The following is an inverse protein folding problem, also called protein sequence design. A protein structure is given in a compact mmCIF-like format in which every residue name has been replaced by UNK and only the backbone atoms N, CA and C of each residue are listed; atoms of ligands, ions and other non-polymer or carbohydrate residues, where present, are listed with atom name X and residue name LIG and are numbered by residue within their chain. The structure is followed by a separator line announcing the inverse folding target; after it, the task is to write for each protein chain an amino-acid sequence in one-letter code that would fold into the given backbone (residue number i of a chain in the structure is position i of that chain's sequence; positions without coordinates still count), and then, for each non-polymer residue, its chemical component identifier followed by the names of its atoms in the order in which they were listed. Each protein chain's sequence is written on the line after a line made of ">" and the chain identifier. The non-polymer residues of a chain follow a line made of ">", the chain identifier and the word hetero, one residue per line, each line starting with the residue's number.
data_IF_593400990355
#
_entry.id   IF_593400990355
#
_cell.length_a   1.000
_cell.length_b   1.000
_cell.length_c   1.000
_cell.angle_alpha   90.00
_cell.angle_beta   90.00
_cell.angle_gamma   90.00
#
_symmetry.space_group_name_H-M   'P 1'
#
loop_
_entity.id
_entity.type
_entity.pdbx_description
1 polymer ?
#
# COMPACT_ATOMS: atom_id res chain seq x y z
N UNK A 1 7.65 21.55 23.34
CA UNK A 1 6.39 22.02 23.04
C UNK A 1 7.26 22.37 21.41
N UNK A 2 6.64 21.42 20.38
CA UNK A 2 6.75 21.21 19.31
C UNK A 2 5.90 22.53 18.40
N UNK A 3 6.81 23.72 17.79
CA UNK A 3 6.38 24.70 16.98
C UNK A 3 5.52 24.15 15.76
N UNK A 4 4.59 24.37 15.88
CA UNK A 4 4.09 23.96 14.44
C UNK A 4 4.04 25.91 13.20
N UNK A 5 5.38 25.48 12.48
CA UNK A 5 5.26 26.79 11.79
C UNK A 5 4.69 26.55 10.07
N UNK A 6 3.97 25.69 9.58
CA UNK A 6 3.59 25.10 8.42
C UNK A 6 2.24 26.17 8.10
N UNK A 7 2.16 27.06 8.08
CA UNK A 7 0.92 27.75 6.79
C UNK A 7 0.68 27.33 5.77
N UNK A 8 0.19 25.77 5.52
CA UNK A 8 -0.22 25.55 4.41
C UNK A 8 -1.61 25.73 4.20
N UNK A 9 -1.64 26.50 2.78
CA UNK A 9 -3.12 26.86 1.99
C UNK A 9 -4.12 25.58 2.38
N UNK A 10 -5.28 26.08 2.78
CA UNK A 10 -6.47 25.25 2.77
C UNK A 10 -7.42 25.26 1.63
N UNK A 11 -7.28 24.23 0.74
CA UNK A 11 -7.75 23.66 -0.42
C UNK A 11 -9.48 22.95 -0.65
N UNK A 12 -10.21 23.18 -1.39
CA UNK A 12 -11.62 22.77 -1.54
C UNK A 12 -11.19 21.26 -2.62
N UNK A 13 -11.97 19.95 -2.08
CA UNK A 13 -11.97 18.88 -2.60
C UNK A 13 -11.89 19.31 -4.34
N UNK A 14 -10.86 18.27 -4.92
CA UNK A 14 -10.78 18.83 -6.92
C UNK A 14 -11.98 17.96 -7.32
N UNK A 15 -12.79 18.10 -8.26
CA UNK A 15 -14.13 18.02 -9.44
C UNK A 15 -13.57 16.33 -9.06
N UNK A 16 -14.60 15.62 -8.61
CA UNK A 16 -14.38 14.05 -9.25
C UNK A 16 -14.29 13.74 -10.50
N UNK A 17 -13.25 12.72 -11.43
CA UNK A 17 -13.56 12.71 -12.90
C UNK A 17 -14.66 11.73 -13.07
N UNK A 18 -14.97 11.86 -14.22
CA UNK A 18 -16.21 10.98 -14.38
C UNK A 18 -15.56 9.63 -15.12
N UNK A 19 -14.34 9.28 -15.23
CA UNK A 19 -13.86 8.06 -15.61
C UNK A 19 -13.25 7.21 -14.26
N UNK A 20 -13.35 7.64 -13.03
CA UNK A 20 -12.76 7.64 -11.67
C UNK A 20 -11.27 7.81 -11.69
N UNK A 21 -10.73 7.48 -10.48
CA UNK A 21 -9.34 7.48 -10.27
C UNK A 21 -8.72 5.76 -10.10
N UNK A 22 -9.29 5.01 -9.91
CA UNK A 22 -8.68 3.70 -10.75
C UNK A 22 -7.47 3.49 -11.52
N UNK A 23 -6.59 3.12 -11.51
CA UNK A 23 -5.37 2.87 -12.56
C UNK A 23 -6.50 2.56 -14.23
N UNK A 24 -6.37 3.14 -15.09
CA UNK A 24 -6.79 2.63 -15.94
C UNK A 24 -6.15 2.05 -17.44
N UNK A 25 -4.51 2.57 -17.13
CA UNK A 25 -4.25 2.16 -18.26
C UNK A 25 -2.60 1.26 -17.68
N UNK A 26 -2.00 0.44 -18.17
CA UNK A 26 -0.54 -0.27 -17.64
C UNK A 26 0.42 0.71 -17.41
N UNK A 27 0.18 1.56 -18.30
CA UNK A 27 1.66 2.75 -18.26
C UNK A 27 1.64 3.02 -16.74
N UNK A 28 0.42 3.02 -15.78
CA UNK A 28 0.08 3.80 -14.45
C UNK A 28 0.41 2.55 -13.66
N UNK A 29 0.11 1.50 -13.97
CA UNK A 29 1.09 0.58 -12.85
C UNK A 29 2.21 0.28 -12.82
N UNK A 30 2.83 0.43 -14.10
CA UNK A 30 4.17 0.09 -14.53
C UNK A 30 5.14 1.43 -14.02
N UNK A 31 4.37 2.92 -13.70
CA UNK A 31 5.16 3.65 -13.30
C UNK A 31 5.18 3.32 -11.74
N UNK A 32 4.08 3.02 -11.14
CA UNK A 32 4.27 2.61 -9.56
C UNK A 32 4.96 1.46 -9.16
N UNK A 33 4.94 0.34 -9.91
CA UNK A 33 6.04 -0.49 -9.62
C UNK A 33 7.42 -0.09 -9.84
N UNK A 34 7.75 0.68 -10.73
CA UNK A 34 9.04 1.44 -10.93
C UNK A 34 9.43 2.27 -9.72
N UNK A 35 8.53 2.90 -8.80
CA UNK A 35 8.58 3.58 -8.00
C UNK A 35 8.75 2.91 -6.62
N UNK A 36 8.25 1.66 -6.37
CA UNK A 36 8.29 0.65 -5.10
C UNK A 36 9.60 0.06 -5.96
N UNK A 37 10.38 0.23 -7.08
CA UNK A 37 11.64 -0.84 -6.57
C UNK A 37 13.03 0.31 -7.15
N UNK A 38 12.32 1.40 -6.39
CA UNK A 38 13.79 2.67 -6.64
C UNK A 38 14.80 2.41 -5.53
N UNK A 39 14.98 1.94 -4.34
CA UNK A 39 15.66 1.32 -4.11
C UNK A 39 16.38 0.91 -4.27
N UNK A 40 15.93 -0.57 -4.70
CA UNK A 40 17.12 -1.51 -5.21
C UNK A 40 17.50 -1.08 -6.40
N UNK A 41 17.21 -0.33 -7.27
CA UNK A 41 17.76 -0.09 -8.34
C UNK A 41 18.98 1.16 -8.07
N UNK A 42 18.52 1.92 -7.21
CA UNK A 42 19.91 3.27 -6.64
C UNK A 42 20.82 2.42 -5.67
N UNK A 43 20.83 1.04 -4.99
CA UNK A 43 21.86 0.33 -4.73
C UNK A 43 22.35 -0.27 -5.80
N UNK A 44 22.04 -0.59 -6.85
CA UNK A 44 22.38 -1.54 -8.13
C UNK A 44 23.32 -0.51 -8.47
N UNK A 45 23.12 0.90 -9.07
CA UNK A 45 23.89 1.69 -9.47
C UNK A 45 24.90 2.35 -8.50
N UNK A 46 24.93 2.21 -7.01
CA UNK A 46 25.83 2.71 -6.45
C UNK A 46 27.09 1.24 -6.39
N UNK A 47 26.65 0.49 -6.58
CA UNK A 47 27.81 -0.62 -6.74
C UNK A 47 28.21 -0.96 -8.21
N UNK A 48 27.57 -0.39 -9.20
CA UNK A 48 28.01 -0.50 -10.47
C UNK A 48 29.31 0.81 -10.78
N UNK A 49 28.88 1.72 -10.12
CA UNK A 49 29.84 3.19 -10.05
C UNK A 49 31.48 2.53 -9.23
N UNK A 50 30.99 1.72 -7.87
CA UNK A 50 31.89 1.56 -7.01
C UNK A 50 32.83 0.48 -7.91
N UNK A 51 32.47 -0.18 -8.94
CA UNK A 51 33.00 -1.61 -9.48
C UNK A 51 33.54 -1.01 -11.05
N UNK A 52 33.16 0.37 -10.97
CA UNK A 52 33.55 0.98 -12.43
C UNK A 52 32.98 0.43 -14.02
N UNK A 53 32.60 -0.49 -13.67
CA UNK A 53 31.46 -1.70 -14.54
C UNK A 53 29.86 -2.02 -14.24
N UNK A 54 29.44 -2.37 -15.27
CA UNK A 54 28.48 -2.74 -14.85
C UNK A 54 28.08 -4.18 -14.16
N UNK A 55 27.48 -4.50 -12.62
CA UNK A 55 27.72 -5.53 -12.29
C UNK A 55 26.23 -6.30 -12.43
N UNK A 56 26.16 -7.41 -11.80
CA UNK A 56 25.27 -7.98 -11.72
C UNK A 56 24.47 -7.71 -10.24
N UNK A 57 22.70 -7.54 -10.51
CA UNK A 57 21.82 -6.94 -9.62
C UNK A 57 22.17 -7.91 -8.47
N UNK A 58 22.61 -7.30 -7.14
CA UNK A 58 22.21 -7.66 -5.90
C UNK A 58 20.97 -8.86 -5.45
N UNK A 59 20.97 -9.60 -4.45
CA UNK A 59 19.62 -10.14 -4.55
C UNK A 59 19.10 -9.46 -3.38
N UNK A 60 18.88 -8.17 -3.49
CA UNK A 60 18.04 -7.45 -2.36
C UNK A 60 16.93 -7.34 -2.31
N UNK A 61 16.20 -7.27 -1.32
CA UNK A 61 14.98 -6.31 -1.75
C UNK A 61 14.34 -5.39 -0.84
N UNK A 62 13.32 -3.94 -1.10
CA UNK A 62 13.01 -3.25 -0.42
C UNK A 62 11.61 -4.29 0.43
N UNK A 63 11.43 -3.70 1.70
CA UNK A 63 10.35 -4.22 2.61
C UNK A 63 9.38 -2.65 2.66
N UNK A 64 8.13 -3.15 2.01
CA UNK A 64 7.17 -1.31 2.19
C UNK A 64 6.08 -2.48 3.50
N UNK A 65 6.44 -1.28 3.97
CA UNK A 65 4.94 -1.97 5.56
C UNK A 65 3.66 -1.08 5.08
N UNK A 66 2.92 -1.36 5.03
CA UNK A 66 1.55 -0.42 5.06
C UNK A 66 0.73 -0.57 6.43
N UNK A 67 0.91 0.20 7.51
CA UNK A 67 -0.10 0.47 8.72
C UNK A 67 -1.27 0.97 8.85
N UNK A 68 -2.64 0.93 9.04
CA UNK A 68 -3.67 1.19 8.89
C UNK A 68 -4.43 1.47 10.26
N UNK A 69 -4.85 2.36 10.80
CA UNK A 69 -5.76 2.98 11.51
C UNK A 69 -6.56 3.43 11.67
N UNK A 70 -8.03 2.84 11.87
CA UNK A 70 -9.32 3.01 11.64
C UNK A 70 -9.90 4.07 11.89
N UNK A 71 -10.82 5.34 11.91
CA UNK A 71 -11.59 5.72 12.84
C UNK A 71 -12.40 5.52 14.44
N UNK A 72 -12.56 6.04 15.08
CA UNK A 72 -13.27 6.19 16.34
C UNK A 72 -14.23 4.88 16.22
N UNK A 73 -14.86 4.13 17.07
CA UNK A 73 -15.70 3.17 17.19
C UNK A 73 -16.10 2.11 15.92
N UNK A 74 -14.96 2.23 14.76
CA UNK A 74 -15.10 1.55 13.64
C UNK A 74 -14.26 0.13 13.99
N UNK A 75 -14.98 -0.62 13.30
CA UNK A 75 -14.42 -2.20 13.44
C UNK A 75 -14.53 -3.36 12.32
N UNK A 76 -13.20 -3.94 11.56
CA UNK A 76 -13.46 -4.56 10.43
C UNK A 76 -14.03 -5.33 10.49
N UNK A 77 -13.91 -6.39 11.88
CA UNK A 77 -14.46 -7.83 11.75
C UNK A 77 -16.17 -7.37 11.40
N UNK A 78 -16.55 -6.20 12.27
CA UNK A 78 -18.14 -5.95 12.81
C UNK A 78 -18.39 -5.48 11.25
N UNK A 79 -17.79 -4.49 10.43
CA UNK A 79 -18.57 -4.16 9.58
C UNK A 79 -18.21 -4.57 8.35
N UNK A 80 -17.60 -5.40 8.36
CA UNK A 80 -17.35 -6.54 6.94
C UNK A 80 -17.71 -7.74 6.99
N UNK A 81 -17.90 -7.98 7.77
CA UNK A 81 -17.95 -9.60 8.20
C UNK A 81 -19.91 -10.17 8.83
N UNK A 82 -20.00 -9.41 9.56
CA UNK A 82 -21.28 -9.29 10.68
C UNK A 82 -22.29 -8.47 10.54
N UNK A 83 -21.92 -7.14 9.91
CA UNK A 83 -23.05 -6.22 9.71
C UNK A 83 -24.09 -6.26 8.54
N UNK A 84 -24.94 -6.03 8.32
CA UNK A 84 -26.15 -6.20 7.13
C UNK A 84 -27.26 -5.04 7.55
N UNK A 85 -26.99 -3.76 6.44
CA UNK A 85 -25.88 -4.37 5.04
C UNK A 85 -24.40 -4.00 5.83
N UNK A 86 -23.18 -4.28 5.18
CA UNK A 86 -21.59 -4.32 5.43
C UNK A 86 -21.62 -2.72 4.75
N UNK A 87 -20.60 -2.25 5.95
CA UNK A 87 -20.47 -1.15 6.03
C UNK A 87 -18.73 -0.52 6.55
N UNK A 88 -17.98 -0.93 5.52
CA UNK A 88 -16.76 -1.14 5.70
C UNK A 88 -16.08 0.74 5.54
N UNK A 89 -15.18 0.91 6.50
CA UNK A 89 -14.43 2.80 6.45
C UNK A 89 -13.41 2.76 5.02
N UNK A 90 -12.94 3.86 4.85
CA UNK A 90 -12.24 3.90 3.73
C UNK A 90 -10.49 3.55 3.72
N UNK A 91 -10.90 3.61 5.61
CA UNK A 91 -9.25 2.94 5.79
C UNK A 91 -9.36 0.97 5.89
N UNK A 92 -10.67 0.83 6.07
CA UNK A 92 -10.93 -0.94 5.91
C UNK A 92 -10.55 -1.21 4.18
N UNK A 93 -11.06 -0.31 3.66
CA UNK A 93 -11.07 -0.67 1.94
C UNK A 93 -9.71 -0.21 1.68
N UNK A 94 -9.04 0.63 1.94
CA UNK A 94 -7.98 0.57 1.57
C UNK A 94 -6.54 -0.46 2.17
N UNK A 95 -6.96 -0.65 3.17
CA UNK A 95 -6.02 -2.23 3.98
C UNK A 95 -6.36 -3.39 2.97
N UNK A 96 -7.80 -3.68 2.54
CA UNK A 96 -8.21 -4.68 1.70
C UNK A 96 -7.71 -4.85 0.09
N UNK A 97 -7.24 -3.43 -0.19
CA UNK A 97 -7.18 -3.27 -1.42
C UNK A 97 -5.71 -3.00 -1.16
N UNK A 98 -5.08 -3.46 -0.42
CA UNK A 98 -3.15 -3.27 -0.57
C UNK A 98 -3.11 -4.88 -0.84
N UNK A 99 -1.72 -4.85 -1.01
CA UNK A 99 -1.01 -6.02 -1.38
C UNK A 99 -0.66 -6.83 -0.23
N UNK A 100 -0.48 -8.00 -0.07
CA UNK A 100 0.24 -8.62 0.66
C UNK A 100 -0.34 -9.85 1.51
N UNK A 101 -0.19 -10.46 2.58
CA UNK A 101 -0.45 -10.93 3.65
C UNK A 101 -0.45 -10.15 4.76
N UNK A 102 -1.90 -9.55 5.17
CA UNK A 102 -2.44 -8.86 6.10
C UNK A 102 -2.78 -9.26 7.51
N UNK A 103 -2.50 -9.01 8.96
CA UNK A 103 -3.65 -9.45 9.95
C UNK A 103 -4.01 -8.40 10.52
N UNK A 104 -5.67 -8.29 10.61
CA UNK A 104 -6.40 -6.75 11.26
C UNK A 104 -6.83 -7.07 12.78
N UNK A 105 -6.81 -6.66 13.61
CA UNK A 105 -6.59 -7.08 15.41
C UNK A 105 -8.42 -7.05 15.04
N UNK A 106 -8.45 -7.67 16.14
CA UNK A 106 -10.19 -8.00 15.98
C UNK A 106 -10.86 -8.91 14.99
N UNK A 107 -10.26 -9.40 14.27
CA UNK A 107 -10.38 -10.44 13.18
C UNK A 107 -9.94 -12.03 13.25
N UNK A 108 -10.50 -12.96 13.76
CA UNK A 108 -10.61 -14.23 14.45
C UNK A 108 -9.61 -14.83 13.15
N UNK A 109 -8.96 -15.92 13.67
CA UNK A 109 -7.28 -15.81 12.74
C UNK A 109 -8.03 -16.79 11.84
N UNK A 110 -8.91 -17.73 11.74
CA UNK A 110 -9.67 -18.80 10.67
C UNK A 110 -10.20 -17.24 9.48
N UNK A 111 -10.72 -16.21 9.43
CA UNK A 111 -11.10 -15.29 8.74
C UNK A 111 -10.38 -14.71 8.32
N UNK A 112 -8.79 -14.18 9.25
CA UNK A 112 -7.86 -13.73 8.16
C UNK A 112 -7.72 -13.09 6.95
N UNK A 113 -7.67 -14.71 6.38
CA UNK A 113 -7.57 -15.39 4.93
C UNK A 113 -8.97 -14.39 4.50
N UNK A 114 -9.93 -13.86 4.26
CA UNK A 114 -10.73 -13.78 3.71
C UNK A 114 -10.80 -11.67 3.76
N UNK A 115 -9.30 -11.32 4.11
CA UNK A 115 -9.37 -9.91 4.07
C UNK A 115 -8.63 -9.69 2.58
N UNK A 116 -7.88 -10.56 2.32
CA UNK A 116 -7.39 -10.29 0.64
C UNK A 116 -7.97 -11.11 -0.05
N UNK A 117 -7.73 -10.79 -1.61
CA UNK A 117 -7.91 -11.41 -2.81
C UNK A 117 -6.81 -12.35 -2.70
N UNK A 118 -6.25 -13.92 -2.19
CA UNK A 118 -5.59 -14.74 -2.59
C UNK A 118 -3.71 -14.18 -2.21
N UNK A 119 -2.99 -15.60 -1.50
CA UNK A 119 -1.61 -15.27 -0.86
C UNK A 119 -0.83 -14.77 -2.07
N UNK A 120 -0.71 -15.53 -3.26
CA UNK A 120 -0.08 -15.25 -4.66
C UNK A 120 0.19 -14.31 -5.28
N UNK A 121 0.25 -12.91 -5.18
CA UNK A 121 0.14 -11.84 -6.09
C UNK A 121 1.80 -11.33 -5.41
N UNK A 122 2.29 -11.60 -4.56
CA UNK A 122 3.95 -11.11 -4.62
C UNK A 122 5.21 -11.04 -5.16
N UNK A 123 5.18 -11.07 -6.61
CA UNK A 123 6.24 -11.57 -7.30
C UNK A 123 7.51 -11.71 -6.63
N UNK A 124 7.56 -12.46 -5.80
CA UNK A 124 8.59 -12.49 -4.83
C UNK A 124 9.15 -11.03 -4.40
N UNK A 125 8.15 -9.75 -4.05
CA UNK A 125 8.44 -9.01 -3.23
C UNK A 125 8.02 -8.99 -2.00
N UNK A 126 8.71 -8.14 -1.37
CA UNK A 126 8.26 -8.74 0.73
C UNK A 126 7.32 -6.91 0.77
N UNK A 127 5.88 -7.17 1.03
CA UNK A 127 5.03 -6.53 1.67
C UNK A 127 3.89 -6.90 2.78
#
# INVERSE_FOLDING_TARGET
>A
MSEITENHAAWVPPPFPPQGRLPGRALQVGQNCHQQNSDERRYHQELCLAAGRRVEPPCCKTLHISLFFDGTGNNLNHDFFIANPKHPTNIARLFRATIGTGTAGGVPSDDQSKLFDDDGGGDGKYF
#
